data_IF_351296284472
#
_entry.id   IF_351296284472
#
_cell.length_a   1.000
_cell.length_b   1.000
_cell.length_c   1.000
_cell.angle_alpha   90.00
_cell.angle_beta   90.00
_cell.angle_gamma   90.00
#
_symmetry.space_group_name_H-M   'P 1'
#
loop_
_entity.id
_entity.type
_entity.pdbx_description
1 polymer ?
#
# COMPACT_ATOMS: atom_id res chain seq x y z
N UNK A 1 -3.90 -3.75 33.70
CA UNK A 1 -4.06 -5.34 32.81
C UNK A 1 -4.00 -5.04 31.32
N UNK A 2 -3.44 -5.26 30.85
CA UNK A 2 -3.46 -5.35 29.19
C UNK A 2 -4.21 -6.25 28.94
N UNK A 3 -5.41 -6.02 28.69
CA UNK A 3 -6.64 -7.35 28.04
C UNK A 3 -6.24 -7.81 27.28
N UNK A 4 -6.40 -9.56 26.92
CA UNK A 4 -5.40 -10.15 26.12
C UNK A 4 -5.97 -10.18 24.42
N UNK A 5 -7.22 -9.75 24.30
CA UNK A 5 -7.75 -9.04 23.36
C UNK A 5 -7.10 -8.13 22.67
N UNK A 6 -6.58 -6.95 23.74
CA UNK A 6 -6.02 -5.61 22.89
C UNK A 6 -4.08 -6.28 22.26
N UNK A 7 -3.77 -6.95 23.45
CA UNK A 7 -2.74 -7.29 22.90
C UNK A 7 -2.48 -8.49 21.30
N UNK A 8 -3.57 -9.11 21.39
CA UNK A 8 -4.11 -10.22 20.04
C UNK A 8 -4.00 -8.98 18.68
N UNK A 9 -3.96 -8.06 19.08
CA UNK A 9 -4.42 -6.92 17.90
C UNK A 9 -3.31 -6.80 17.65
N UNK A 10 -1.77 -6.51 18.62
CA UNK A 10 -0.44 -6.24 18.00
C UNK A 10 0.14 -7.27 17.37
N UNK A 11 -0.06 -8.28 18.51
CA UNK A 11 0.49 -10.12 18.20
C UNK A 11 0.13 -10.18 16.72
N UNK A 12 -0.73 -10.04 16.43
CA UNK A 12 -1.03 -10.43 14.76
C UNK A 12 -0.34 -9.66 13.71
N UNK A 13 0.53 -8.93 14.07
CA UNK A 13 1.11 -8.09 12.99
C UNK A 13 2.57 -8.36 13.26
N UNK A 14 3.65 -9.47 13.23
CA UNK A 14 4.81 -9.90 13.25
C UNK A 14 5.53 -8.95 12.10
N UNK A 15 4.67 -8.42 10.83
CA UNK A 15 6.12 -7.72 9.93
C UNK A 15 6.59 -6.72 10.05
N UNK A 16 6.27 -5.30 10.85
CA UNK A 16 7.35 -4.55 11.19
C UNK A 16 7.75 -4.68 12.39
N UNK A 17 7.91 -5.39 13.46
CA UNK A 17 8.58 -6.30 14.47
C UNK A 17 9.82 -6.71 13.73
N UNK A 18 9.72 -7.61 12.88
CA UNK A 18 10.29 -8.71 11.95
C UNK A 18 11.75 -7.72 11.13
N UNK A 19 11.17 -6.88 10.57
CA UNK A 19 11.91 -5.29 9.23
C UNK A 19 13.12 -5.11 10.47
N UNK A 20 12.52 -4.75 12.04
CA UNK A 20 13.31 -3.92 13.31
C UNK A 20 14.23 -4.85 13.42
N UNK A 21 14.18 -6.10 13.37
CA UNK A 21 15.09 -6.72 13.82
C UNK A 21 16.32 -6.65 14.10
N UNK A 22 16.62 -6.79 12.32
CA UNK A 22 18.20 -6.48 12.06
C UNK A 22 18.74 -5.07 12.14
N UNK A 23 18.05 -3.98 12.16
CA UNK A 23 18.36 -2.95 12.71
C UNK A 23 18.59 -2.84 13.66
N UNK A 24 17.90 -3.26 14.78
CA UNK A 24 18.09 -2.89 16.27
C UNK A 24 19.53 -4.03 16.80
N UNK A 25 19.18 -5.29 16.37
CA UNK A 25 19.92 -5.77 17.04
C UNK A 25 21.45 -5.75 16.43
N UNK A 26 21.77 -4.44 14.95
CA UNK A 26 23.40 -4.02 14.68
C UNK A 26 23.58 -2.92 15.55
N UNK A 27 22.57 -2.01 15.48
CA UNK A 27 22.62 -0.95 15.45
C UNK A 27 22.28 -0.43 17.03
N UNK A 28 21.68 -1.02 17.86
CA UNK A 28 21.35 -0.75 18.96
C UNK A 28 19.50 -0.24 18.68
N UNK A 29 18.78 0.45 19.48
CA UNK A 29 17.37 0.27 20.13
C UNK A 29 17.34 2.03 18.41
N UNK A 30 18.07 3.04 19.46
CA UNK A 30 18.03 4.58 18.82
C UNK A 30 18.48 4.42 17.45
N UNK A 31 19.77 4.19 17.40
CA UNK A 31 19.96 3.88 16.00
C UNK A 31 19.78 3.53 14.55
N UNK A 32 19.01 1.68 15.54
CA UNK A 32 18.34 0.74 14.48
C UNK A 32 17.51 1.43 14.23
N UNK A 33 16.31 2.04 14.91
CA UNK A 33 14.27 2.35 14.95
C UNK A 33 14.80 3.72 13.68
N UNK A 34 15.60 4.26 13.99
CA UNK A 34 15.97 5.91 13.00
C UNK A 34 16.34 5.51 11.50
N UNK A 35 17.27 4.80 11.47
CA UNK A 35 18.04 3.97 10.23
C UNK A 35 17.17 2.80 9.49
N UNK A 36 16.52 2.39 10.48
CA UNK A 36 14.88 1.90 9.90
C UNK A 36 14.31 2.54 9.27
N UNK A 37 13.80 3.81 9.74
CA UNK A 37 12.77 4.48 9.28
C UNK A 37 13.57 5.48 8.04
N UNK A 38 14.88 5.73 8.25
CA UNK A 38 15.41 6.34 7.10
C UNK A 38 15.41 5.42 5.65
N UNK A 39 15.65 4.19 6.27
CA UNK A 39 15.63 3.21 4.68
C UNK A 39 14.07 3.18 4.36
N UNK A 40 12.93 3.28 4.97
CA UNK A 40 11.65 3.19 4.26
C UNK A 40 11.11 4.64 3.52
N UNK A 41 11.65 5.73 4.19
CA UNK A 41 11.41 6.72 3.54
C UNK A 41 12.05 6.66 2.33
N UNK A 42 13.30 6.29 1.72
CA UNK A 42 14.24 6.58 1.21
C UNK A 42 13.40 5.57 0.01
N UNK A 43 13.20 4.33 0.68
CA UNK A 43 12.35 3.05 -0.63
C UNK A 43 11.48 4.17 -0.84
N UNK A 44 10.46 4.31 0.01
CA UNK A 44 9.23 5.29 -0.82
C UNK A 44 9.25 6.39 -1.37
N UNK A 45 10.42 6.91 -1.49
CA UNK A 45 11.15 8.20 -2.13
C UNK A 45 11.30 7.81 -3.59
N UNK A 46 12.34 6.51 -3.37
CA UNK A 46 12.73 6.51 -4.56
C UNK A 46 11.32 5.36 -5.54
N UNK A 47 10.45 4.80 -5.24
CA UNK A 47 9.41 4.20 -5.79
C UNK A 47 8.68 5.23 -5.99
N UNK A 48 8.03 6.76 -5.63
CA UNK A 48 7.50 7.86 -6.47
C UNK A 48 8.27 8.35 -7.39
N UNK A 49 9.66 8.23 -7.47
CA UNK A 49 10.72 8.89 -8.39
C UNK A 49 10.34 7.97 -9.75
N UNK A 50 10.42 6.52 -9.34
CA UNK A 50 10.24 5.52 -10.04
C UNK A 50 8.98 5.55 -10.81
N UNK A 51 8.03 5.84 -10.29
CA UNK A 51 6.63 5.87 -10.33
C UNK A 51 6.56 6.74 -11.37
N UNK A 52 6.64 8.05 -11.56
CA UNK A 52 6.62 8.94 -12.35
C UNK A 52 7.17 9.73 -13.51
N UNK A 53 8.42 8.55 -13.58
CA UNK A 53 9.65 8.61 -14.18
C UNK A 53 8.52 7.08 -15.45
N UNK A 54 8.04 5.92 -14.38
CA UNK A 54 7.06 5.09 -15.32
C UNK A 54 6.42 5.63 -15.97
N UNK A 55 5.29 6.37 -15.07
CA UNK A 55 4.49 7.39 -15.99
C UNK A 55 4.78 8.21 -17.32
N UNK A 56 5.92 8.61 -17.58
CA UNK A 56 6.88 9.26 -18.49
C UNK A 56 6.96 10.26 -18.01
N UNK A 57 6.45 10.92 -17.32
CA UNK A 57 7.36 12.45 -16.29
C UNK A 57 8.22 12.53 -16.45
N UNK A 58 8.91 14.08 -17.08
CA UNK A 58 10.18 14.54 -16.96
C UNK A 58 10.92 14.19 -16.18
N UNK A 59 12.31 14.45 -16.04
CA UNK A 59 13.20 13.95 -14.84
C UNK A 59 13.38 14.76 -14.09
N UNK A 60 12.95 16.55 -13.77
CA UNK A 60 12.45 17.13 -13.10
C UNK A 60 11.31 17.48 -12.47
N UNK A 61 10.29 16.74 -13.48
CA UNK A 61 8.92 16.67 -12.26
C UNK A 61 9.16 15.21 -11.51
N UNK A 62 9.64 14.09 -11.73
CA UNK A 62 10.30 13.08 -11.16
C UNK A 62 11.01 13.40 -9.87
N UNK A 63 11.71 14.13 -9.99
CA UNK A 63 12.63 14.80 -8.72
C UNK A 63 11.91 15.74 -7.85
N UNK A 64 11.03 16.53 -8.52
CA UNK A 64 9.79 17.03 -7.57
C UNK A 64 9.13 16.58 -6.88
N UNK A 65 8.62 15.23 -7.45
CA UNK A 65 7.72 14.88 -6.83
C UNK A 65 8.52 13.90 -5.63
N UNK A 66 9.75 13.34 -5.62
CA UNK A 66 10.65 12.71 -4.66
C UNK A 66 10.71 13.85 -3.94
N UNK A 67 11.03 15.10 -4.13
CA UNK A 67 11.40 16.16 -3.26
C UNK A 67 9.90 16.82 -2.23
N UNK A 68 9.00 16.41 -3.19
CA UNK A 68 7.44 16.55 -2.23
C UNK A 68 7.39 15.24 -1.45
N UNK A 69 7.67 14.38 -1.67
CA UNK A 69 6.91 13.43 -0.59
C UNK A 69 8.03 13.39 0.55
N UNK A 70 9.13 13.57 0.45
CA UNK A 70 9.67 13.74 1.53
C UNK A 70 9.94 15.21 2.42
N UNK A 71 9.46 16.21 1.44
CA UNK A 71 9.01 17.16 2.39
C UNK A 71 7.80 17.78 3.09
N UNK A 72 6.70 16.94 2.89
CA UNK A 72 5.39 16.66 2.79
C UNK A 72 5.11 15.98 4.44
N UNK A 73 4.21 16.12 5.02
CA UNK A 73 3.66 15.08 6.21
C UNK A 73 4.07 13.70 5.55
N UNK A 74 4.00 13.27 4.80
CA UNK A 74 4.53 12.13 4.74
C UNK A 74 5.83 11.26 4.45
N UNK A 75 6.67 12.73 4.20
CA UNK A 75 7.95 12.26 4.90
C UNK A 75 8.48 12.05 6.50
N UNK A 76 7.53 12.71 7.29
CA UNK A 76 7.76 12.39 8.64
C UNK A 76 6.79 11.47 9.14
N UNK A 77 6.09 11.30 8.72
CA UNK A 77 4.99 10.08 8.66
C UNK A 77 5.67 8.50 8.55
N UNK A 78 6.80 8.76 7.03
CA UNK A 78 7.85 7.53 6.68
C UNK A 78 8.71 7.35 8.09
N UNK A 79 9.04 8.40 8.34
CA UNK A 79 9.98 8.12 9.65
C UNK A 79 9.86 7.72 10.69
N UNK A 80 8.90 8.36 10.80
CA UNK A 80 8.20 7.38 12.53
C UNK A 80 8.67 5.70 12.47
N UNK A 81 8.43 5.53 13.89
CA UNK A 81 9.35 4.36 14.11
C UNK A 81 7.91 3.23 14.16
N UNK A 82 6.86 3.96 13.32
CA UNK A 82 5.43 3.16 13.00
C UNK A 82 5.32 2.68 11.99
N UNK A 83 4.33 1.14 11.95
CA UNK A 83 3.88 0.65 11.14
C UNK A 83 3.48 1.46 9.75
N UNK A 84 2.55 2.79 10.50
CA UNK A 84 2.56 3.72 9.16
C UNK A 84 3.23 3.69 8.06
N UNK A 85 4.71 4.11 8.22
CA UNK A 85 5.43 4.60 7.57
C UNK A 85 6.06 3.47 6.35
N UNK A 86 6.18 2.23 6.96
CA UNK A 86 6.54 1.21 6.58
C UNK A 86 5.47 0.75 5.53
N UNK A 87 4.15 0.84 6.00
CA UNK A 87 3.16 0.64 5.06
C UNK A 87 2.66 2.09 4.19
N UNK A 88 2.65 2.68 4.44
CA UNK A 88 2.96 4.38 3.24
C UNK A 88 4.27 3.37 1.89
N UNK A 89 5.37 3.35 2.44
CA UNK A 89 6.48 2.70 1.40
C UNK A 89 5.23 1.45 0.55
N UNK A 90 5.31 0.83 0.98
CA UNK A 90 4.83 -0.44 0.51
C UNK A 90 3.25 -0.12 -0.33
N UNK A 91 2.39 0.83 0.25
CA UNK A 91 1.51 1.05 -0.99
C UNK A 91 2.16 2.34 -2.45
N UNK A 92 3.33 2.62 -2.24
CA UNK A 92 3.99 3.25 -3.11
C UNK A 92 4.55 2.05 -3.94
N UNK A 93 5.02 1.29 -4.03
CA UNK A 93 5.88 0.07 -4.63
C UNK A 93 4.29 -0.77 -5.47
N UNK A 94 3.39 -0.77 -4.78
CA UNK A 94 2.26 -1.41 -5.68
C UNK A 94 1.62 -0.51 -5.94
N UNK A 95 1.82 0.79 -6.29
CA UNK A 95 0.93 1.53 -7.20
C UNK A 95 2.09 1.96 -8.59
N UNK A 96 3.68 1.71 -8.09
CA UNK A 96 4.67 1.63 -9.53
C UNK A 96 4.19 0.36 -10.18
N UNK A 97 3.89 -0.89 -9.51
CA UNK A 97 3.44 -2.12 -9.90
C UNK A 97 2.41 -2.29 -10.96
N UNK A 98 1.42 -1.29 -9.98
CA UNK A 98 0.43 -0.93 -11.15
C UNK A 98 0.57 0.14 -12.83
N UNK A 99 1.56 0.90 -11.85
CA UNK A 99 1.85 1.56 -13.51
C UNK A 99 2.74 0.72 -14.43
N UNK A 100 3.04 0.20 -14.11
CA UNK A 100 4.06 -1.18 -14.68
C UNK A 100 3.12 -2.25 -15.38
N UNK A 101 2.00 -2.52 -14.74
CA UNK A 101 1.34 -3.45 -15.29
C UNK A 101 0.31 -2.82 -16.31
N UNK A 102 -0.29 -1.69 -16.42
CA UNK A 102 -0.80 -0.85 -17.24
C UNK A 102 0.24 -0.04 -18.65
N UNK A 103 1.19 -0.74 -18.49
CA UNK A 103 1.86 -0.05 -19.62
C UNK A 103 1.85 -0.73 -20.93
N UNK A 104 1.49 -0.28 -22.07
CA UNK A 104 1.49 -1.35 -23.36
C UNK A 104 3.03 -1.17 -23.61
N UNK A 105 3.05 -2.44 -23.69
CA UNK A 105 4.93 -2.61 -24.39
C UNK A 105 4.45 -1.36 -25.56
N UNK A 106 5.49 -0.68 -25.93
CA UNK A 106 5.34 -0.41 -27.25
C UNK A 106 6.04 -1.85 -28.04
N UNK A 107 5.43 -1.90 -29.17
CA UNK A 107 5.90 -2.45 -30.18
C UNK A 107 6.61 -1.79 -30.62
N UNK A 108 7.81 -2.08 -30.98
CA UNK A 108 9.18 -1.32 -31.64
C UNK A 108 8.39 -0.97 -33.39
N UNK A 109 7.73 0.45 -33.24
CA UNK A 109 6.99 0.77 -34.33
C UNK A 109 7.37 2.05 -34.30
N UNK A 110 8.71 2.33 -34.68
CA UNK A 110 9.49 3.89 -35.08
C UNK A 110 8.63 4.83 -35.23
N UNK A 111 7.70 5.62 -34.60
CA UNK A 111 7.29 7.10 -35.27
C UNK A 111 6.70 7.91 -33.84
N UNK A 112 7.31 9.06 -33.68
CA UNK A 112 7.18 10.60 -33.30
C UNK A 112 7.22 11.37 -31.95
N UNK A 113 7.91 11.31 -31.41
CA UNK A 113 7.08 12.39 -30.66
C UNK A 113 7.63 12.92 -29.47
N UNK A 114 8.28 13.54 -28.85
CA UNK A 114 8.83 14.65 -27.55
C UNK A 114 7.98 14.09 -26.11
N UNK A 115 7.44 13.21 -26.19
CA UNK A 115 7.28 12.82 -24.41
C UNK A 115 8.49 11.95 -24.02
N UNK A 116 8.83 12.39 -22.67
CA UNK A 116 10.40 12.19 -22.03
C UNK A 116 10.70 10.61 -21.91
N UNK A 117 11.32 9.88 -22.70
CA UNK A 117 11.40 8.65 -22.60
C UNK A 117 11.59 8.04 -21.50
N UNK A 118 10.84 6.68 -20.86
CA UNK A 118 11.26 5.87 -20.02
C UNK A 118 12.54 5.48 -19.76
N UNK A 119 13.02 5.54 -18.17
CA UNK A 119 14.14 5.08 -18.13
C UNK A 119 14.10 3.73 -18.39
N UNK A 120 15.32 3.24 -19.42
CA UNK A 120 16.14 2.35 -19.83
C UNK A 120 15.60 1.08 -18.73
N UNK A 121 15.47 1.32 -17.60
CA UNK A 121 15.66 0.06 -16.59
C UNK A 121 13.77 -0.04 -16.45
N UNK A 122 12.90 0.75 -16.71
CA UNK A 122 11.54 1.06 -17.08
C UNK A 122 10.79 -0.09 -18.25
N UNK A 123 11.83 0.34 -19.54
CA UNK A 123 11.18 -0.73 -20.53
C UNK A 123 11.70 -2.52 -20.14
N UNK A 124 12.68 -2.49 -19.58
CA UNK A 124 13.08 -3.68 -18.82
C UNK A 124 12.04 -4.44 -18.37
N UNK A 125 11.52 -3.46 -16.98
CA UNK A 125 10.96 -3.62 -16.09
C UNK A 125 9.51 -4.68 -16.82
N UNK A 126 9.08 -5.90 -16.93
CA UNK A 126 8.12 -6.20 -17.63
C UNK A 126 6.87 -6.13 -16.75
N UNK A 127 5.71 -6.44 -17.61
CA UNK A 127 4.56 -6.43 -16.26
C UNK A 127 4.42 -7.77 -15.57
N UNK A 128 5.66 -8.86 -15.86
CA UNK A 128 5.90 -9.67 -14.50
C UNK A 128 6.29 -8.89 -13.36
N UNK A 129 7.36 -8.30 -14.19
CA UNK A 129 7.74 -7.58 -12.93
C UNK A 129 6.74 -6.62 -12.02
N UNK A 130 5.51 -5.97 -12.86
CA UNK A 130 4.40 -4.94 -11.89
C UNK A 130 3.66 -6.33 -11.42
N UNK A 131 3.59 -7.12 -11.53
CA UNK A 131 2.56 -8.25 -10.94
C UNK A 131 3.20 -8.44 -9.73
N UNK A 132 4.47 -9.22 -9.83
CA UNK A 132 5.26 -9.24 -9.29
C UNK A 132 5.43 -8.26 -7.62
N UNK A 133 5.47 -7.35 -7.88
CA UNK A 133 5.65 -5.99 -6.86
C UNK A 133 4.20 -5.62 -6.60
N UNK A 134 3.14 -5.79 -7.41
CA UNK A 134 1.54 -5.65 -7.18
C UNK A 134 1.42 -6.75 -5.85
N UNK A 135 1.89 -7.88 -6.47
CA UNK A 135 1.66 -9.12 -5.48
C UNK A 135 2.29 -9.46 -4.06
N UNK A 136 3.77 -8.84 -3.80
CA UNK A 136 4.83 -8.90 -3.14
C UNK A 136 4.72 -7.50 -2.28
N UNK A 137 3.91 -6.22 -2.86
CA UNK A 137 3.82 -5.30 -2.20
C UNK A 137 2.44 -5.57 -0.93
N UNK A 138 1.42 -6.12 -1.59
CA UNK A 138 0.15 -6.20 -1.22
C UNK A 138 0.28 -7.67 0.31
N UNK A 139 1.06 -8.79 -0.20
CA UNK A 139 1.36 -9.81 0.93
C UNK A 139 2.10 -9.15 1.88
N UNK A 140 3.37 -8.28 1.56
CA UNK A 140 4.15 -7.87 2.38
C UNK A 140 3.26 -6.90 3.54
N UNK A 141 2.34 -5.84 2.95
CA UNK A 141 1.32 -5.48 3.82
C UNK A 141 0.49 -5.65 4.43
N UNK A 142 -0.16 -7.49 3.96
CA UNK A 142 -0.86 -8.10 5.15
C UNK A 142 -0.22 -8.27 6.06
N UNK A 143 0.71 -8.69 6.49
CA UNK A 143 1.95 -8.56 7.82
C UNK A 143 2.09 -7.80 8.63
N UNK A 144 2.44 -6.47 8.06
CA UNK A 144 2.53 -5.73 8.32
C UNK A 144 1.02 -4.67 8.98
N UNK A 145 0.30 -4.47 7.85
CA UNK A 145 -1.22 -3.85 8.11
C UNK A 145 -2.19 -4.66 7.28
N UNK A 146 -2.88 -5.39 7.45
CA UNK A 146 -3.50 -6.49 6.40
C UNK A 146 -4.86 -5.31 6.35
N UNK A 147 -5.82 -4.48 7.30
CA UNK A 147 -6.99 -3.32 7.19
C UNK A 147 -6.18 -2.68 6.05
N UNK A 148 -5.31 -1.56 6.14
CA UNK A 148 -4.82 -0.97 5.35
C UNK A 148 -4.46 -1.79 3.50
N UNK A 149 -3.98 -2.75 3.37
CA UNK A 149 -3.67 -3.62 2.24
C UNK A 149 -5.27 -4.48 1.90
N UNK A 150 -5.85 -4.60 2.36
CA UNK A 150 -7.22 -4.40 1.84
C UNK A 150 -8.25 -3.57 1.14
N UNK A 151 -7.77 -2.38 2.06
CA UNK A 151 -8.46 -1.11 1.51
C UNK A 151 -7.77 -0.68 0.19
N UNK A 152 -6.34 -0.70 0.04
CA UNK A 152 -5.50 -0.31 -0.87
C UNK A 152 -6.34 -0.74 -2.24
N UNK A 153 -5.78 -2.47 -2.06
CA UNK A 153 -6.66 -3.39 -3.15
C UNK A 153 -7.70 -3.38 -3.62
N UNK A 154 -8.76 -3.12 -2.53
CA UNK A 154 -10.45 -2.62 -3.20
C UNK A 154 -10.34 -1.30 -4.14
N UNK A 155 -10.17 -0.61 -3.54
CA UNK A 155 -9.67 1.21 -3.80
C UNK A 155 -8.95 0.59 -5.18
N UNK A 156 -7.99 0.04 -5.37
CA UNK A 156 -6.86 -0.17 -6.50
C UNK A 156 -7.85 -1.12 -7.64
N UNK A 157 -8.36 -1.78 -7.15
CA UNK A 157 -9.81 -2.56 -8.05
C UNK A 157 -10.66 -1.72 -8.83
N UNK A 158 -11.55 -1.09 -7.40
CA UNK A 158 -12.03 -0.05 -8.21
C UNK A 158 -11.86 0.95 -9.10
N UNK A 159 -10.84 1.58 -8.76
CA UNK A 159 -10.41 2.92 -9.71
C UNK A 159 -10.16 2.06 -11.17
N UNK A 160 -9.26 0.82 -10.67
CA UNK A 160 -9.05 -0.05 -12.51
C UNK A 160 -10.35 -0.89 -13.35
N UNK A 161 -11.25 -1.11 -12.27
CA UNK A 161 -12.57 -1.39 -12.95
C UNK A 161 -13.40 -0.31 -13.85
N UNK A 162 -13.50 1.07 -12.88
CA UNK A 162 -14.23 2.36 -13.63
C UNK A 162 -12.96 2.89 -14.88
N UNK A 163 -11.39 2.17 -14.89
CA UNK A 163 -10.97 2.89 -16.18
C UNK A 163 -11.24 2.06 -17.25
N UNK A 164 -11.01 0.58 -16.79
CA UNK A 164 -11.49 -0.70 -17.73
C UNK A 164 -13.05 -0.27 -18.50
N UNK A 165 -13.61 0.07 -17.38
CA UNK A 165 -15.48 0.49 -18.38
C UNK A 165 -15.26 1.87 -19.31
N UNK A 166 -14.22 2.56 -18.78
CA UNK A 166 -14.43 3.80 -19.44
C UNK A 166 -13.64 3.65 -20.87
N UNK A 167 -12.59 3.06 -20.63
CA UNK A 167 -12.17 2.45 -22.21
C UNK A 167 -12.54 1.21 -23.42
N UNK A 168 -13.51 0.67 -22.42
CA UNK A 168 -14.99 0.10 -22.98
C UNK A 168 -15.82 1.05 -23.77
N UNK A 169 -15.87 1.93 -22.72
CA UNK A 169 -16.88 2.90 -23.35
C UNK A 169 -16.71 3.64 -24.96
N UNK A 170 -15.23 4.05 -24.96
CA UNK A 170 -14.30 3.97 -25.80
C UNK A 170 -13.76 3.64 -26.47
N UNK A 171 -14.14 2.54 -26.67
CA UNK A 171 -13.75 0.99 -27.64
C UNK A 171 -12.25 0.85 -27.39
N UNK A 172 -10.98 1.59 -26.53
CA UNK A 172 -10.07 0.58 -27.03
C UNK A 172 -9.78 -0.41 -26.12
N UNK A 173 -8.95 -0.70 -26.38
CA UNK A 173 -8.18 -1.80 -25.59
C UNK A 173 -8.06 -1.83 -23.99
N UNK A 174 -8.86 -2.72 -23.53
CA UNK A 174 -9.39 -2.38 -21.89
C UNK A 174 -8.90 -3.97 -20.96
N UNK A 175 -8.09 -4.82 -22.03
CA UNK A 175 -8.00 -6.20 -21.78
C UNK A 175 -7.04 -6.31 -20.24
N UNK A 176 -6.02 -5.34 -20.62
CA UNK A 176 -4.61 -5.18 -19.85
C UNK A 176 -5.04 -5.00 -18.26
N UNK A 177 -6.03 -3.47 -18.25
CA UNK A 177 -6.83 -3.07 -17.00
C UNK A 177 -7.72 -3.73 -16.34
N UNK A 178 -8.27 -4.40 -17.32
CA UNK A 178 -9.40 -5.61 -16.55
C UNK A 178 -8.66 -7.25 -15.90
N UNK A 179 -7.24 -7.22 -16.79
CA UNK A 179 -6.53 -8.22 -15.50
C UNK A 179 -5.68 -7.68 -14.24
N UNK A 180 -5.41 -6.47 -14.59
CA UNK A 180 -4.63 -5.54 -13.38
C UNK A 180 -5.60 -5.50 -12.62
N UNK A 181 -7.30 -5.22 -12.88
CA UNK A 181 -8.14 -5.00 -11.45
C UNK A 181 -8.53 -6.48 -10.91
N UNK A 182 -9.12 -7.60 -12.03
CA UNK A 182 -8.41 -9.09 -11.73
C UNK A 182 -7.60 -9.23 -10.37
N UNK A 183 -6.61 -9.27 -11.10
CA UNK A 183 -5.51 -9.43 -9.72
C UNK A 183 -5.65 -8.50 -8.34
N UNK A 184 -6.11 -7.37 -8.67
CA UNK A 184 -5.79 -6.68 -7.42
C UNK A 184 -7.83 -7.33 -6.09
N UNK A 185 -8.39 -7.37 -7.27
CA UNK A 185 -9.82 -8.05 -6.27
C UNK A 185 -9.46 -9.46 -6.22
N UNK A 186 -9.13 -10.08 -6.39
CA UNK A 186 -8.11 -11.57 -6.22
C UNK A 186 -7.75 -11.45 -5.03
N UNK A 187 -6.56 -10.32 -4.81
CA UNK A 187 -5.86 -10.57 -3.83
C UNK A 187 -6.26 -9.68 -2.75
N UNK A 188 -7.59 -9.05 -2.97
CA UNK A 188 -8.64 -8.42 -1.62
C UNK A 188 -8.85 -9.66 -1.10
N UNK A 189 -9.84 -10.88 -1.75
CA UNK A 189 -10.54 -11.81 -1.40
C UNK A 189 -9.11 -12.42 -0.64
N UNK A 190 -8.05 -13.05 -1.37
CA UNK A 190 -7.27 -13.79 -0.05
C UNK A 190 -6.36 -12.99 0.75
N UNK A 191 -6.28 -11.70 1.22
CA UNK A 191 -6.20 -10.87 2.12
C UNK A 191 -7.24 -11.13 2.67
N UNK A 192 -8.75 -11.15 2.93
CA UNK A 192 -9.35 -11.06 3.64
C UNK A 192 -9.76 -12.61 4.14
N UNK A 193 -9.22 -13.46 3.29
CA UNK A 193 -9.99 -14.23 3.47
C UNK A 193 -8.73 -15.01 4.80
N UNK A 194 -7.48 -15.04 4.36
CA UNK A 194 -6.52 -14.97 5.04
C UNK A 194 -6.33 -14.53 6.36
N UNK A 195 -7.00 -13.30 6.63
CA UNK A 195 -6.76 -12.69 7.64
C UNK A 195 -8.44 -13.57 8.64
N UNK A 196 -9.41 -13.67 7.94
CA UNK A 196 -10.48 -14.10 8.91
C UNK A 196 -10.08 -15.83 9.03
N UNK A 197 -9.16 -16.66 8.27
CA UNK A 197 -8.52 -17.92 8.60
C UNK A 197 -7.46 -17.92 9.38
N UNK A 198 -7.12 -16.90 9.96
CA UNK A 198 -5.98 -16.70 10.94
C UNK A 198 -6.38 -16.41 11.96
N UNK A 199 -8.10 -16.07 11.85
CA UNK A 199 -9.06 -15.83 13.61
C UNK A 199 -8.54 -14.15 13.54
N UNK A 200 -7.45 -13.56 13.17
CA UNK A 200 -6.96 -12.02 13.16
C UNK A 200 -8.19 -10.90 13.69
N UNK A 201 -7.97 -10.33 14.45
CA UNK A 201 -9.16 -9.27 15.09
C UNK A 201 -9.63 -8.35 13.60
N UNK A 202 -10.72 -8.41 13.56
CA UNK A 202 -11.50 -7.70 11.89
C UNK A 202 -12.06 -6.27 12.78
N UNK A 203 -12.62 -5.77 11.47
CA UNK A 203 -13.26 -4.51 11.93
C UNK A 203 -13.98 -4.54 13.11
N UNK A 204 -15.11 -5.21 13.45
CA UNK A 204 -15.72 -5.43 14.60
C UNK A 204 -14.86 -5.21 15.89
N UNK A 205 -13.90 -5.93 16.17
CA UNK A 205 -12.70 -5.84 17.12
C UNK A 205 -12.18 -4.12 17.62
N UNK A 206 -12.16 -3.36 16.26
CA UNK A 206 -11.70 -2.33 16.02
C UNK A 206 -12.98 -1.32 16.67
N UNK A 207 -13.75 -1.39 16.15
CA UNK A 207 -15.30 -0.65 16.44
C UNK A 207 -15.36 -0.80 18.19
N UNK A 208 -14.93 -2.19 18.41
CA UNK A 208 -15.05 -2.29 20.20
C UNK A 208 -14.02 -1.75 20.69
N UNK A 209 -12.89 -1.82 20.24
CA UNK A 209 -11.67 -1.28 20.76
C UNK A 209 -11.70 0.47 21.24
N UNK A 210 -12.43 1.48 19.69
CA UNK A 210 -13.05 2.63 20.16
C UNK A 210 -14.16 2.70 20.65
N UNK A 211 -14.98 2.21 20.90
CA UNK A 211 -16.28 2.46 21.50
C UNK A 211 -16.16 2.15 22.93
N UNK A 212 -15.60 0.91 23.41
CA UNK A 212 -15.20 0.42 24.65
C UNK A 212 -13.70 1.25 25.44
N UNK A 213 -13.14 2.51 25.06
CA UNK A 213 -12.10 2.70 25.41
C UNK A 213 -11.46 1.59 25.16
N UNK A 214 -11.13 1.03 24.82
CA UNK A 214 -9.69 -0.07 25.40
C UNK A 214 -10.25 -1.01 25.62
N UNK A 215 -11.42 -1.26 25.86
CA UNK A 215 -11.85 -2.80 26.60
C UNK A 215 -12.37 -2.33 28.07
N UNK A 216 -12.17 -1.51 28.27
CA UNK A 216 -12.65 -0.49 29.87
C UNK A 216 -13.85 -1.05 30.06
N UNK A 217 -14.56 -0.86 28.88
CA UNK A 217 -16.43 -0.98 29.28
C UNK A 217 -16.77 -2.23 28.62
N UNK A 218 -17.62 -2.43 29.12
CA UNK A 218 -18.53 -3.64 28.50
C UNK A 218 -18.70 -3.70 26.97
N UNK A 219 -18.19 -5.13 26.53
CA UNK A 219 -18.64 -5.22 24.82
C UNK A 219 -19.85 -5.06 24.66
N UNK A 220 -20.09 -4.58 23.43
CA UNK A 220 -21.85 -4.09 22.64
C UNK A 220 -22.03 -5.17 21.75
N UNK A 221 -23.15 -5.45 22.04
CA UNK A 221 -23.46 -6.61 21.19
C UNK A 221 -23.70 -6.30 19.67
N UNK A 222 -23.50 -5.15 19.14
CA UNK A 222 -23.46 -4.69 17.65
C UNK A 222 -22.87 -3.48 18.15
N UNK A 223 -21.80 -3.26 17.51
CA UNK A 223 -20.83 -2.21 17.39
C UNK A 223 -21.44 -1.10 16.63
N UNK A 224 -21.67 -1.34 15.41
CA UNK A 224 -21.98 -0.60 14.22
C UNK A 224 -22.54 0.71 14.26
N UNK A 225 -24.04 0.45 14.53
CA UNK A 225 -25.29 1.51 14.76
C UNK A 225 -24.17 2.71 16.07
N UNK A 226 -23.72 2.57 16.74
CA UNK A 226 -23.12 3.40 17.72
C UNK A 226 -22.10 3.84 17.62
N UNK A 227 -20.92 2.87 16.27
CA UNK A 227 -20.12 3.37 15.70
C UNK A 227 -20.62 4.74 14.90
N UNK A 228 -21.31 4.38 14.06
CA UNK A 228 -21.95 5.64 13.05
C UNK A 228 -22.40 6.67 13.41
N UNK A 229 -23.31 6.98 15.20
CA UNK A 229 -23.99 7.58 15.85
C UNK A 229 -22.74 8.29 16.11
N UNK A 230 -21.44 8.24 16.64
CA UNK A 230 -20.12 8.80 17.15
C UNK A 230 -19.72 9.74 16.13
N UNK A 231 -19.38 9.27 15.08
CA UNK A 231 -19.03 9.96 13.74
C UNK A 231 -19.68 11.24 13.21
N UNK A 232 -21.36 10.77 13.18
CA UNK A 232 -22.25 12.01 12.81
C UNK A 232 -21.42 13.08 13.38
N UNK A 233 -21.41 13.01 14.82
CA UNK A 233 -21.04 14.38 15.61
C UNK A 233 -19.78 15.02 15.78
N UNK A 234 -19.07 14.96 14.86
CA UNK A 234 -17.76 15.09 14.68
C UNK A 234 -17.57 16.01 12.92
#
# INVERSE_FOLDING_TARGET
>A
FANQRFMAIFEARPGYPLFLVPFVAVFGITWGLWLAGLVIGLAGSACVLLTLRAAGASRRAGLAGQALYLALPTGTVAMNPLSDGLSLALGTAVVLGCVLLLRDRPRTDGASGTGGRPGAWAAAAGPRTGAALVAGGLVLMFFVRYSQAVLLAAALAGVLLLRAGWLRQKRRQFTPVLRAAALCAGLTVCVYAGAHLLGWPMGEDSAQDLLTHHYQRPDLPNPWPEFFVQEGVF
#
